data_IF_785809620330
#
_entry.id   IF_785809620330
#
_cell.length_a   1.000
_cell.length_b   1.000
_cell.length_c   1.000
_cell.angle_alpha   90.00
_cell.angle_beta   90.00
_cell.angle_gamma   90.00
#
_symmetry.space_group_name_H-M   'P 1'
#
loop_
_entity.id
_entity.type
_entity.pdbx_description
1 polymer ?
#
# COMPACT_ATOMS: atom_id res chain seq x y z
N UNK A 1 13.29 -2.77 8.99
CA UNK A 1 11.75 -3.69 8.67
C UNK A 1 12.17 -4.88 9.71
N UNK A 2 12.09 -4.66 10.89
CA UNK A 2 12.40 -5.69 11.77
C UNK A 2 10.92 -5.44 13.03
N UNK A 3 9.43 -4.73 12.65
CA UNK A 3 8.76 -4.54 13.91
C UNK A 3 7.91 -5.96 13.16
N UNK A 4 7.61 -7.07 13.97
CA UNK A 4 6.76 -8.03 14.01
C UNK A 4 5.70 -7.65 14.11
N UNK A 5 4.46 -8.08 13.03
CA UNK A 5 3.08 -7.62 12.90
C UNK A 5 2.31 -8.67 12.94
N UNK A 6 2.17 -9.42 14.03
CA UNK A 6 1.57 -11.31 14.48
C UNK A 6 0.18 -10.67 14.29
N UNK A 7 -0.59 -9.82 14.36
CA UNK A 7 -2.12 -9.78 14.33
C UNK A 7 -2.47 -8.86 12.89
N UNK A 8 -3.45 -9.59 12.31
CA UNK A 8 -4.41 -8.67 11.09
C UNK A 8 -5.12 -7.92 11.63
N UNK A 9 -5.18 -6.30 11.19
CA UNK A 9 -6.43 -5.70 11.91
C UNK A 9 -7.84 -6.45 10.71
N UNK A 10 -9.03 -7.00 12.01
CA UNK A 10 -10.24 -7.65 11.04
C UNK A 10 -11.00 -6.53 10.44
N UNK A 11 -11.76 -6.63 9.16
CA UNK A 11 -12.16 -5.86 8.43
C UNK A 11 -13.67 -4.88 9.40
N UNK A 12 -14.20 -5.87 9.79
CA UNK A 12 -15.12 -5.27 10.75
C UNK A 12 -15.02 -4.22 11.36
N UNK A 13 -13.88 -4.19 12.27
CA UNK A 13 -13.13 -3.15 12.99
C UNK A 13 -13.47 -1.85 12.62
N UNK A 14 -12.17 -1.61 11.59
CA UNK A 14 -12.51 -0.62 10.73
C UNK A 14 -13.53 -0.14 10.21
N UNK A 15 -14.63 -0.56 9.39
CA UNK A 15 -15.90 -0.61 9.41
C UNK A 15 -16.46 0.61 10.37
N UNK A 16 -16.83 -0.55 11.60
CA UNK A 16 -17.01 0.27 12.80
C UNK A 16 -16.99 1.69 13.00
N UNK A 17 -15.11 1.44 13.12
CA UNK A 17 -14.72 3.42 13.74
C UNK A 17 -14.59 3.88 12.51
N UNK A 18 -14.72 3.93 11.33
CA UNK A 18 -14.25 4.81 10.19
C UNK A 18 -15.32 4.73 9.53
N UNK A 19 -16.32 3.94 9.67
CA UNK A 19 -18.11 3.72 8.31
C UNK A 19 -17.44 3.00 7.13
N UNK A 20 -17.87 3.91 6.29
CA UNK A 20 -17.65 3.83 4.65
C UNK A 20 -16.32 4.04 4.34
N UNK A 21 -15.83 4.59 4.89
CA UNK A 21 -14.50 5.01 4.20
C UNK A 21 -13.50 4.02 4.58
N UNK A 22 -13.83 3.27 5.62
CA UNK A 22 -13.37 2.12 5.70
C UNK A 22 -12.76 0.83 4.60
N UNK A 23 -13.57 1.15 3.63
CA UNK A 23 -13.82 0.75 2.48
C UNK A 23 -12.29 0.75 1.55
N UNK A 24 -12.05 2.04 1.49
CA UNK A 24 -10.50 2.77 1.10
C UNK A 24 -9.36 1.66 1.60
N UNK A 25 -9.74 1.41 2.66
CA UNK A 25 -8.43 0.84 3.62
C UNK A 25 -8.41 -1.05 3.48
N UNK A 26 -9.83 -0.83 3.57
CA UNK A 26 -9.47 -2.72 3.29
C UNK A 26 -10.17 -3.33 2.16
N UNK A 27 -10.53 -2.24 0.67
CA UNK A 27 -10.23 -2.89 -0.57
C UNK A 27 -8.85 -2.36 -0.96
N UNK A 28 -8.37 -3.57 -2.21
CA UNK A 28 -7.01 -2.64 -2.91
C UNK A 28 -7.88 -3.09 -4.16
N UNK A 29 -6.76 -1.87 -4.83
CA UNK A 29 -6.98 -2.20 -6.99
C UNK A 29 -5.47 -2.41 -7.41
N UNK A 30 -5.23 -3.50 -8.16
CA UNK A 30 -4.56 -3.77 -8.68
C UNK A 30 -3.75 -2.64 -9.69
N UNK A 31 -3.02 -1.65 -9.53
CA UNK A 31 -2.56 -0.81 -10.66
C UNK A 31 -1.50 -1.33 -10.93
N UNK A 32 -1.26 -0.98 -12.43
CA UNK A 32 -0.02 -1.18 -13.35
C UNK A 32 0.81 0.25 -14.15
N UNK A 33 1.57 0.82 -13.55
CA UNK A 33 1.95 1.89 -14.30
C UNK A 33 2.68 2.07 -15.62
N UNK A 34 1.51 0.93 -16.48
CA UNK A 34 2.41 0.91 -17.95
C UNK A 34 2.31 2.40 -18.88
N UNK A 35 1.17 3.00 -18.54
CA UNK A 35 2.02 4.53 -19.33
C UNK A 35 2.92 5.35 -19.12
N UNK A 36 3.33 5.31 -17.56
CA UNK A 36 4.75 5.78 -17.28
C UNK A 36 6.06 5.51 -17.73
N UNK A 37 6.08 4.04 -17.62
CA UNK A 37 7.14 3.38 -18.23
C UNK A 37 7.34 2.92 -19.82
N UNK A 38 5.60 3.37 -20.57
CA UNK A 38 5.95 3.63 -21.86
C UNK A 38 6.68 4.84 -22.32
N UNK A 39 6.23 6.55 -21.14
CA UNK A 39 6.98 7.40 -21.40
C UNK A 39 8.35 7.61 -20.94
N UNK A 40 9.43 6.31 -20.70
CA UNK A 40 10.56 6.65 -19.65
C UNK A 40 10.77 6.89 -18.84
N UNK A 41 9.39 6.60 -18.07
CA UNK A 41 9.89 7.23 -16.90
C UNK A 41 10.65 6.38 -15.61
N UNK A 42 11.58 6.99 -14.68
CA UNK A 42 12.04 6.19 -14.20
C UNK A 42 11.80 6.07 -12.89
N UNK A 43 11.35 5.19 -12.27
CA UNK A 43 11.18 5.14 -10.78
C UNK A 43 12.27 5.06 -9.91
N UNK A 44 12.63 6.09 -8.39
CA UNK A 44 13.16 6.61 -7.90
C UNK A 44 13.80 5.29 -6.95
N UNK A 45 12.65 4.73 -6.91
CA UNK A 45 12.64 3.26 -5.73
C UNK A 45 11.51 2.43 -6.82
N UNK A 46 12.12 1.57 -7.71
CA UNK A 46 11.25 0.69 -8.23
C UNK A 46 10.58 -0.49 -7.58
N UNK A 47 10.92 -0.59 -6.53
CA UNK A 47 10.49 -1.33 -5.45
C UNK A 47 9.42 -0.95 -4.45
N UNK A 48 8.96 -1.87 -3.65
CA UNK A 48 8.30 -1.29 -2.03
C UNK A 48 9.43 -1.12 -0.87
N UNK A 49 10.39 -2.74 -1.39
CA UNK A 49 11.59 -2.95 -0.29
C UNK A 49 13.09 -1.51 -0.30
N UNK A 50 12.96 -1.01 -1.51
CA UNK A 50 13.70 0.33 -1.87
C UNK A 50 13.31 1.27 -1.30
N UNK A 51 11.56 1.49 -1.16
CA UNK A 51 10.80 3.05 -0.94
C UNK A 51 10.87 3.13 0.43
N UNK A 52 10.87 1.74 1.29
CA UNK A 52 11.05 1.28 2.69
C UNK A 52 12.02 1.62 3.39
N UNK A 53 13.33 0.94 2.88
CA UNK A 53 14.32 1.39 2.98
C UNK A 53 14.79 2.73 3.12
N UNK A 54 14.27 3.90 2.41
CA UNK A 54 14.87 4.77 2.38
C UNK A 54 14.09 5.88 3.55
N UNK A 55 12.80 5.46 3.59
CA UNK A 55 12.06 6.49 4.76
C UNK A 55 12.14 5.45 6.08
N UNK A 56 12.86 4.77 6.78
CA UNK A 56 12.78 3.90 7.89
C UNK A 56 14.58 3.65 8.27
#
# INVERSE_FOLDING_TARGET
LHRPCFFTTPAFLLRTLLGEQADLLVEGQRVTPRRLLETGFQFQYPTLSAALKSLL
#
